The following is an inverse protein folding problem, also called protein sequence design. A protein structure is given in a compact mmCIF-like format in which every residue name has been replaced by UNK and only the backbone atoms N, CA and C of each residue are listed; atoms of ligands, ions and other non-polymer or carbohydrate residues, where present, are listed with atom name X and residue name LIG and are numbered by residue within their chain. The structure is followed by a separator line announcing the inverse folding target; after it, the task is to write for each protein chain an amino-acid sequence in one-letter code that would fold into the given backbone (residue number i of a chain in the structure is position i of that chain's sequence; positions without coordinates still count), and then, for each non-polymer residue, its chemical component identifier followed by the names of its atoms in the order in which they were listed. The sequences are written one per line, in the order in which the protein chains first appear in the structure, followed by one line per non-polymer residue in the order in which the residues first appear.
data_IF_629622575614
#
_entry.id   IF_629622575614
#
_cell.length_a   1.000
_cell.length_b   1.000
_cell.length_c   1.000
_cell.angle_alpha   90.00
_cell.angle_beta   90.00
_cell.angle_gamma   90.00
#
_symmetry.space_group_name_H-M   'P 1'
#
loop_
_entity.id
_entity.type
_entity.pdbx_description
1 polymer ?
#
# COMPACT_ATOMS: atom_id res chain seq x y z
N UNK A 1 -27.35 -4.87 -32.09
CA UNK A 1 -28.10 -4.57 -30.48
C UNK A 1 -26.73 -4.81 -29.74
N UNK A 2 -26.47 -6.17 -29.77
CA UNK A 2 -24.95 -6.70 -29.37
C UNK A 2 -23.81 -5.93 -29.22
N UNK A 3 -23.39 -6.18 -30.12
CA UNK A 3 -22.32 -5.03 -29.75
C UNK A 3 -22.73 -3.35 -29.70
N UNK A 4 -23.25 -2.65 -29.92
CA UNK A 4 -23.96 -1.70 -28.87
C UNK A 4 -24.26 -1.71 -27.32
N UNK A 5 -24.47 -2.80 -26.90
CA UNK A 5 -24.29 -3.69 -25.66
C UNK A 5 -23.26 -3.56 -25.13
N UNK A 6 -22.16 -4.53 -25.74
CA UNK A 6 -20.77 -4.46 -25.66
C UNK A 6 -19.83 -3.20 -25.10
N UNK A 7 -20.21 -2.60 -26.53
CA UNK A 7 -19.14 -1.08 -26.59
C UNK A 7 -19.30 -0.39 -25.26
N UNK A 8 -21.25 -0.32 -24.76
CA UNK A 8 -21.35 0.33 -23.77
C UNK A 8 -21.10 0.06 -22.39
N UNK A 9 -20.68 -1.35 -21.95
CA UNK A 9 -20.14 -1.98 -21.06
C UNK A 9 -18.67 -1.62 -20.82
N UNK A 10 -18.13 -2.18 -21.68
CA UNK A 10 -16.80 -1.93 -21.99
C UNK A 10 -16.15 0.02 -21.17
N UNK A 11 -17.25 0.70 -21.92
CA UNK A 11 -17.06 2.50 -21.75
C UNK A 11 -17.19 2.26 -20.29
N UNK A 12 -18.56 1.86 -19.41
CA UNK A 12 -19.16 1.87 -18.28
C UNK A 12 -17.43 1.48 -17.63
N UNK A 13 -17.34 0.36 -17.85
CA UNK A 13 -15.93 -0.49 -16.65
C UNK A 13 -14.98 0.15 -17.02
N UNK A 14 -14.30 1.02 -18.18
CA UNK A 14 -13.23 2.22 -18.26
C UNK A 14 -13.70 3.42 -17.30
N UNK A 15 -14.82 3.55 -16.83
CA UNK A 15 -15.05 4.72 -16.60
C UNK A 15 -15.26 4.41 -14.52
N UNK A 16 -15.51 3.19 -14.51
CA UNK A 16 -15.54 2.50 -13.34
C UNK A 16 -13.88 2.45 -12.73
N UNK A 17 -12.93 1.62 -13.40
CA UNK A 17 -11.38 1.86 -13.46
C UNK A 17 -10.99 3.48 -13.34
N UNK A 18 -11.40 3.80 -14.16
CA UNK A 18 -11.39 5.44 -13.51
C UNK A 18 -11.27 5.93 -12.17
N UNK A 19 -12.57 6.02 -12.05
CA UNK A 19 -12.63 6.74 -10.61
C UNK A 19 -12.37 5.81 -9.81
N UNK A 20 -12.51 4.25 -9.43
CA UNK A 20 -11.22 3.70 -8.65
C UNK A 20 -9.73 4.05 -8.61
N UNK A 21 -9.13 4.14 -9.40
CA UNK A 21 -8.46 5.29 -9.80
C UNK A 21 -8.03 6.70 -8.79
N UNK A 22 -9.01 7.36 -9.07
CA UNK A 22 -9.28 8.66 -8.59
C UNK A 22 -9.77 8.35 -7.22
N UNK A 23 -10.20 7.36 -6.23
CA UNK A 23 -10.62 6.86 -5.21
C UNK A 23 -9.27 6.72 -5.07
N UNK A 24 -8.30 5.86 -5.35
CA UNK A 24 -6.87 5.36 -4.79
C UNK A 24 -6.09 7.28 -4.52
N UNK A 25 -6.50 7.80 -5.50
CA UNK A 25 -5.76 9.43 -5.70
C UNK A 25 -5.97 9.96 -4.46
N UNK A 26 -7.75 9.72 -3.76
CA UNK A 26 -8.10 10.55 -2.54
C UNK A 26 -7.90 10.21 -1.37
N UNK A 27 -7.34 8.57 -1.62
CA UNK A 27 -6.95 8.21 0.04
C UNK A 27 -6.73 8.40 1.37
N UNK A 28 -5.75 9.29 1.23
CA UNK A 28 -5.33 10.29 2.02
C UNK A 28 -6.52 10.78 2.81
N UNK A 29 -7.83 11.71 1.99
CA UNK A 29 -8.86 12.31 3.05
C UNK A 29 -9.69 11.38 3.68
N UNK A 30 -9.39 9.83 3.38
CA UNK A 30 -9.89 9.04 3.93
C UNK A 30 -9.37 8.10 4.82
N UNK A 31 -7.95 8.71 5.10
CA UNK A 31 -7.02 7.79 5.87
C UNK A 31 -6.67 6.74 6.10
N UNK A 32 -7.08 5.74 4.25
CA UNK A 32 -6.42 4.94 4.18
C UNK A 32 -4.94 4.68 3.02
N UNK A 33 -4.81 5.61 2.82
CA UNK A 33 -3.31 6.07 2.56
C UNK A 33 -2.15 5.01 2.58
N UNK A 34 -1.41 4.55 1.85
CA UNK A 34 -0.48 3.59 1.61
C UNK A 34 0.40 4.08 2.99
N UNK A 35 0.62 3.33 3.72
CA UNK A 35 1.25 3.60 5.40
C UNK A 35 0.73 4.55 6.04
N UNK A 36 -0.66 4.86 5.90
CA UNK A 36 -1.18 5.65 6.89
C UNK A 36 -2.52 5.37 7.81
N UNK A 37 -1.93 5.51 9.11
CA UNK A 37 -2.57 5.32 10.20
C UNK A 37 -2.86 6.35 10.93
N UNK A 38 -2.27 7.40 10.89
CA UNK A 38 -2.02 8.67 11.64
C UNK A 38 -1.69 9.59 10.65
N UNK A 39 -2.99 10.73 10.69
CA UNK A 39 -2.33 11.91 9.67
C UNK A 39 -1.40 12.68 9.65
N UNK A 40 -0.82 12.93 8.54
CA UNK A 40 0.22 13.87 8.50
C UNK A 40 0.48 15.11 9.73
N UNK A 41 -0.42 14.75 10.55
CA UNK A 41 -0.42 15.77 11.75
C UNK A 41 -0.74 14.93 13.05
N UNK A 42 -0.85 13.98 13.14
CA UNK A 42 -0.77 12.57 14.30
C UNK A 42 -2.35 12.80 14.38
N UNK A 43 -3.64 12.75 13.64
CA UNK A 43 -4.54 12.79 14.06
C UNK A 43 -5.39 11.04 13.54
N UNK A 44 -5.86 10.18 14.70
CA UNK A 44 -6.55 9.25 14.01
C UNK A 44 -7.41 9.33 13.02
N UNK A 45 -7.54 8.53 11.61
CA UNK A 45 -8.89 9.19 10.82
C UNK A 45 -9.59 8.18 11.26
N UNK A 46 -11.27 8.89 11.42
CA UNK A 46 -12.18 8.92 11.48
C UNK A 46 -12.62 6.88 11.04
N UNK A 47 -12.73 6.23 11.56
CA UNK A 47 -13.55 5.09 11.16
C UNK A 47 -14.23 4.97 10.22
N UNK A 48 -15.74 6.08 9.88
CA UNK A 48 -16.23 6.17 9.20
C UNK A 48 -15.84 6.40 7.85
N UNK A 49 -15.06 6.99 7.98
CA UNK A 49 -14.30 7.65 6.66
C UNK A 49 -13.05 6.36 5.74
N UNK A 50 -12.86 5.74 6.88
CA UNK A 50 -12.23 4.52 6.21
C UNK A 50 -13.04 3.25 5.37
N UNK A 51 -13.92 2.78 6.51
CA UNK A 51 -15.24 1.72 6.03
C UNK A 51 -15.83 2.88 5.05
N UNK A 52 -15.98 3.80 4.58
CA UNK A 52 -17.03 4.55 3.42
C UNK A 52 -15.87 4.39 2.36
N UNK A 53 -14.88 4.25 2.12
CA UNK A 53 -13.66 4.02 1.43
C UNK A 53 -13.27 2.92 0.84
N UNK A 54 -13.41 1.76 1.82
CA UNK A 54 -13.24 0.02 1.70
C UNK A 54 -14.93 0.18 1.21
N UNK A 55 -15.98 0.23 1.52
CA UNK A 55 -17.21 0.40 0.83
C UNK A 55 -17.56 0.55 -0.84
N UNK A 56 -17.08 1.97 -0.97
CA UNK A 56 -16.98 1.82 -2.24
C UNK A 56 -16.22 1.97 -2.79
N UNK A 57 -14.86 1.45 -2.75
CA UNK A 57 -13.59 0.70 -3.51
C UNK A 57 -14.25 -0.54 -4.20
N UNK A 58 -14.64 -1.28 -3.30
CA UNK A 58 -15.25 -2.97 -3.05
C UNK A 58 -16.83 -3.18 -3.90
N UNK A 59 -17.36 -1.73 -3.40
CA UNK A 59 -19.00 -2.20 -4.48
C UNK A 59 -18.72 -1.74 -6.01
N UNK A 60 -17.72 -0.92 -5.99
CA UNK A 60 -17.15 -0.29 -7.69
C UNK A 60 -16.29 -1.34 -8.11
N UNK A 61 -15.42 -2.57 -7.80
CA UNK A 61 -15.01 -3.66 -8.11
C UNK A 61 -15.95 -5.01 -8.42
N UNK A 62 -17.25 -4.94 -7.69
CA UNK A 62 -17.94 -5.72 -7.52
C UNK A 62 -19.17 -5.28 -8.78
N UNK A 63 -19.11 -3.96 -8.98
CA UNK A 63 -20.02 -3.36 -10.09
C UNK A 63 -19.16 -3.91 -11.71
N UNK A 64 -17.81 -3.92 -11.59
CA UNK A 64 -16.61 -4.07 -13.01
C UNK A 64 -17.33 -5.88 -13.19
N UNK A 65 -17.12 -6.56 -12.18
CA UNK A 65 -17.65 -8.08 -12.27
C UNK A 65 -18.62 -8.62 -12.99
N UNK A 66 -20.19 -7.61 -12.52
CA UNK A 66 -21.03 -7.57 -13.38
C UNK A 66 -21.29 -7.25 -14.30
N UNK A 67 -20.77 -5.81 -14.71
CA UNK A 67 -21.04 -4.80 -15.75
C UNK A 67 -19.40 -5.42 -16.83
N UNK A 68 -18.49 -6.18 -16.87
CA UNK A 68 -17.89 -6.33 -18.08
C UNK A 68 -18.22 -7.71 -18.52
N UNK A 69 -18.00 -7.75 -19.62
CA UNK A 69 -18.58 -9.12 -20.38
C UNK A 69 -17.70 -10.29 -19.77
N UNK A 70 -16.42 -10.33 -19.72
CA UNK A 70 -15.26 -10.90 -19.53
C UNK A 70 -14.11 -11.03 -18.09
N UNK A 71 -14.97 -10.36 -16.96
CA UNK A 71 -13.73 -9.55 -16.17
C UNK A 71 -12.73 -10.53 -15.69
N UNK A 72 -12.66 -12.06 -15.51
CA UNK A 72 -11.58 -12.86 -15.01
C UNK A 72 -10.75 -12.95 -16.35
N UNK A 73 -11.06 -13.01 -17.23
CA UNK A 73 -10.15 -13.35 -18.35
C UNK A 73 -9.34 -12.19 -19.22
N UNK A 74 -10.37 -11.02 -19.46
CA UNK A 74 -9.47 -9.49 -19.75
C UNK A 74 -9.06 -8.79 -18.67
N UNK A 75 -9.69 -8.96 -17.05
CA UNK A 75 -9.15 -8.09 -16.56
C UNK A 75 -8.67 -8.61 -14.99
N UNK A 76 -8.02 -10.31 -15.29
CA UNK A 76 -7.58 -10.57 -14.10
C UNK A 76 -8.36 -10.80 -12.81
N UNK A 77 -9.86 -10.33 -13.00
CA UNK A 77 -10.24 -10.12 -11.66
C UNK A 77 -10.60 -11.62 -10.73
N UNK A 78 -9.84 -12.28 -10.83
CA UNK A 78 -9.94 -13.61 -10.40
C UNK A 78 -8.61 -14.39 -9.73
N UNK A 79 -8.75 -15.59 -9.50
CA UNK A 79 -7.84 -16.36 -8.63
C UNK A 79 -6.63 -16.61 -9.86
N UNK A 80 -6.90 -16.74 -10.81
CA UNK A 80 -6.09 -17.64 -11.89
C UNK A 80 -6.28 -18.99 -11.35
N UNK A 81 -4.80 -19.39 -11.85
CA UNK A 81 -4.05 -21.01 -11.37
C UNK A 81 -4.36 -20.66 -9.81
N UNK A 82 -4.92 -21.57 -9.23
CA UNK A 82 -4.96 -22.02 -7.59
C UNK A 82 -3.60 -21.97 -6.94
N UNK A 83 -2.52 -22.94 -7.82
CA UNK A 83 -0.92 -23.14 -6.82
C UNK A 83 -0.29 -22.47 -7.01
N UNK A 84 -0.37 -21.89 -8.48
CA UNK A 84 0.67 -20.90 -8.74
C UNK A 84 0.38 -19.68 -7.85
N UNK A 85 -1.27 -19.34 -7.55
CA UNK A 85 -1.60 -17.99 -7.32
C UNK A 85 -0.79 -18.62 -5.21
N UNK A 86 -1.51 -19.28 -5.12
CA UNK A 86 -0.76 -19.97 -3.71
C UNK A 86 0.64 -19.55 -3.39
N UNK A 87 1.52 -20.36 -3.78
CA UNK A 87 2.58 -20.36 -3.84
C UNK A 87 3.38 -19.07 -4.50
N UNK A 88 3.01 -18.79 -5.56
CA UNK A 88 3.68 -17.56 -5.98
C UNK A 88 3.21 -16.36 -4.95
N UNK A 89 1.79 -16.41 -4.08
CA UNK A 89 1.48 -15.01 -2.94
C UNK A 89 2.38 -15.46 -1.68
N UNK A 90 2.78 -16.19 -1.40
CA UNK A 90 3.62 -16.99 -0.09
C UNK A 90 5.05 -16.68 -0.75
N UNK A 91 5.61 -16.94 -1.56
CA UNK A 91 7.08 -16.57 -2.06
C UNK A 91 6.98 -15.02 -2.28
N UNK A 92 5.98 -14.09 -2.95
CA UNK A 92 6.36 -12.80 -3.00
C UNK A 92 5.91 -12.38 -1.52
N UNK A 93 5.11 -12.76 -0.75
CA UNK A 93 4.87 -12.40 0.73
C UNK A 93 6.63 -12.55 1.90
N UNK A 94 7.21 -12.97 0.99
CA UNK A 94 8.30 -14.06 1.88
C UNK A 94 9.39 -12.91 1.27
N UNK A 95 9.59 -12.69 0.36
CA UNK A 95 10.63 -11.71 -0.40
C UNK A 95 9.96 -9.92 0.45
N UNK A 96 8.62 -9.99 0.54
CA UNK A 96 8.33 -8.65 1.01
C UNK A 96 8.52 -8.66 2.75
N UNK A 97 8.85 -9.76 3.61
CA UNK A 97 8.98 -9.93 4.59
C UNK A 97 10.45 -9.49 4.93
N UNK A 98 11.14 -9.97 3.75
CA UNK A 98 13.12 -9.87 3.63
C UNK A 98 13.21 -8.79 3.49
N UNK A 99 12.43 -8.00 2.43
CA UNK A 99 12.82 -6.69 2.24
C UNK A 99 12.37 -5.57 3.57
N UNK A 100 11.24 -5.89 4.21
CA UNK A 100 10.75 -5.32 5.24
C UNK A 100 11.84 -5.54 6.53
N UNK A 101 12.19 -6.55 6.99
CA UNK A 101 13.42 -6.67 7.98
C UNK A 101 14.60 -5.91 7.61
N UNK A 102 14.85 -5.74 6.48
CA UNK A 102 16.13 -5.40 5.97
C UNK A 102 15.86 -3.77 5.70
N UNK A 103 14.78 -3.29 5.26
CA UNK A 103 14.68 -2.01 5.41
C UNK A 103 14.59 -1.45 6.97
N UNK A 104 13.75 -2.14 7.87
CA UNK A 104 13.89 -1.85 9.55
C UNK A 104 15.44 -1.68 9.95
N UNK A 105 16.07 -2.97 9.57
CA UNK A 105 17.57 -3.14 9.77
C UNK A 105 18.60 -2.10 9.58
N UNK A 106 18.30 -1.28 8.50
CA UNK A 106 19.00 -0.43 7.53
C UNK A 106 18.91 0.93 8.22
N UNK A 107 17.37 0.88 8.38
CA UNK A 107 17.10 2.29 8.90
C UNK A 107 16.74 2.74 10.14
N UNK A 108 16.77 1.55 10.97
CA UNK A 108 16.90 1.45 12.35
C UNK A 108 17.79 0.71 13.20
N UNK A 109 18.63 0.27 12.48
CA UNK A 109 19.74 -0.80 13.41
C UNK A 109 18.59 -1.77 14.18
N UNK A 110 17.65 -2.14 14.09
CA UNK A 110 16.78 -2.94 14.99
C UNK A 110 15.44 -3.17 14.31
N UNK A 111 14.59 -4.41 15.04
CA UNK A 111 13.23 -4.21 14.38
C UNK A 111 12.45 -3.51 15.81
N UNK A 112 11.80 -2.54 15.09
CA UNK A 112 10.55 -1.72 16.30
C UNK A 112 9.23 -2.82 16.05
N UNK A 113 8.81 -3.42 17.32
CA UNK A 113 7.34 -3.92 16.89
C UNK A 113 6.51 -2.79 17.69
N UNK A 114 5.24 -2.60 16.74
CA UNK A 114 3.89 -2.23 17.24
C UNK A 114 3.81 -2.59 18.61
N UNK A 115 2.56 -1.53 18.96
CA UNK A 115 1.88 -2.06 20.40
C UNK A 115 0.90 -3.01 19.89
N UNK A 116 0.48 -4.58 20.99
CA UNK A 116 0.27 -5.47 19.95
C UNK A 116 -1.85 -5.06 20.10
N UNK A 117 -1.87 -4.12 20.53
CA UNK A 117 -3.68 -4.04 20.54
C UNK A 117 -3.49 -3.04 19.00
N UNK A 118 -2.60 -2.85 18.37
CA UNK A 118 -3.40 -2.14 16.63
C UNK A 118 -2.90 -3.07 15.73
N UNK A 119 -2.27 -4.73 16.09
CA UNK A 119 -2.19 -5.62 14.98
C UNK A 119 -3.36 -6.04 14.48
N UNK A 120 -4.99 -6.21 15.24
CA UNK A 120 -5.98 -6.04 14.13
C UNK A 120 -6.53 -5.51 13.32
N UNK A 121 -6.52 -4.12 13.53
CA UNK A 121 -6.45 -2.93 12.54
C UNK A 121 -5.76 -2.99 11.43
N UNK A 122 -4.08 -3.20 11.98
CA UNK A 122 -3.43 -2.83 11.20
C UNK A 122 -3.75 -3.76 9.73
N UNK A 123 -3.74 -5.63 9.89
CA UNK A 123 -4.23 -6.61 9.38
C UNK A 123 -4.73 -6.51 8.71
N UNK A 124 -6.48 -5.39 9.38
CA UNK A 124 -7.48 -5.42 8.45
C UNK A 124 -7.34 -4.86 7.23
N UNK A 125 -6.74 -3.42 7.63
CA UNK A 125 -6.27 -2.18 7.04
C UNK A 125 -5.14 -2.51 5.68
N UNK A 126 -4.11 -3.43 6.31
CA UNK A 126 -3.36 -3.92 5.13
C UNK A 126 -4.38 -5.23 3.82
N UNK A 127 -4.72 -5.76 4.36
CA UNK A 127 -5.21 -6.69 3.36
C UNK A 127 -6.51 -5.88 2.63
N UNK A 128 -7.21 -5.10 3.11
CA UNK A 128 -8.63 -4.28 2.46
C UNK A 128 -7.56 -3.43 1.34
N UNK A 129 -6.75 -2.55 2.27
CA UNK A 129 -5.60 -1.33 1.01
C UNK A 129 -5.27 -2.70 0.19
N UNK A 130 -4.48 -3.72 -0.15
CA UNK A 130 -3.90 -4.77 -0.72
C UNK A 130 -5.55 -5.13 -1.30
N UNK A 131 -6.35 -5.53 -1.38
CA UNK A 131 -7.52 -6.46 -2.53
C UNK A 131 -7.86 -5.18 -3.42
N UNK A 132 -8.14 -4.01 -2.61
CA UNK A 132 -8.47 -2.95 -3.47
C UNK A 132 -7.48 -2.14 -4.49
N UNK A 133 -5.80 -2.40 -4.35
CA UNK A 133 -4.81 -1.75 -4.58
C UNK A 133 -5.12 -3.08 -6.24
N UNK A 134 -4.82 -4.32 -5.43
CA UNK A 134 -4.55 -5.17 -6.87
C UNK A 134 -5.69 -5.17 -7.75
N UNK A 135 -6.82 -4.99 -7.45
CA UNK A 135 -7.93 -5.48 -8.03
C UNK A 135 -8.07 -4.27 -9.37
N UNK A 136 -7.58 -3.00 -8.62
CA UNK A 136 -7.51 -1.79 -9.46
C UNK A 136 -6.59 -1.77 -10.81
N UNK A 137 -5.18 -2.30 -9.67
CA UNK A 137 -3.99 -1.58 -10.80
C UNK A 137 -3.79 -3.10 -11.37
N UNK A 138 -3.72 -3.73 -10.75
CA UNK A 138 -3.04 -5.25 -11.51
C UNK A 138 -4.51 -5.92 -11.74
N UNK A 139 -5.33 -6.21 -11.51
CA UNK A 139 -6.81 -6.61 -12.09
C UNK A 139 -6.76 -5.66 -13.48
N UNK A 140 -8.07 -4.77 -13.29
CA UNK A 140 -8.42 -4.13 -13.90
C UNK A 140 -7.30 -2.57 -14.76
N UNK A 141 -6.78 -2.20 -14.34
CA UNK A 141 -5.99 -0.93 -15.29
C UNK A 141 -4.84 -1.73 -15.67
N UNK A 142 -4.03 -3.08 -15.48
CA UNK A 142 -3.23 -3.81 -16.39
C UNK A 142 -4.10 -4.97 -17.64
N UNK A 143 -5.23 -5.50 -16.91
CA UNK A 143 -5.76 -5.82 -17.65
C UNK A 143 -6.24 -5.18 -18.90
N UNK A 144 -6.97 -3.83 -18.58
CA UNK A 144 -7.36 -3.05 -19.64
C UNK A 144 -5.90 -2.15 -20.80
N UNK A 145 -4.97 -2.30 -20.61
CA UNK A 145 -3.99 -2.12 -21.06
C UNK A 145 -3.28 -2.98 -22.42
N UNK A 146 -3.90 -4.92 -21.71
CA UNK A 146 -3.45 -5.72 -22.22
C UNK A 146 -4.21 -6.13 -23.68
N UNK A 147 -6.16 -5.87 -22.78
CA UNK A 147 -6.73 -5.77 -24.60
C UNK A 147 -6.99 -5.01 -25.05
N UNK A 148 -6.12 -3.56 -25.08
CA UNK A 148 -6.19 -2.73 -25.95
C UNK A 148 -4.36 -3.22 -26.55
N UNK A 149 -4.01 -4.48 -26.32
CA UNK A 149 -2.63 -4.84 -27.21
C UNK A 149 -1.62 -3.71 -26.94
N UNK A 150 -1.59 -3.30 -25.36
CA UNK A 150 -0.55 -2.68 -25.18
C UNK A 150 0.77 -4.17 -25.05
N UNK A 151 1.97 -3.76 -25.30
CA UNK A 151 3.04 -4.69 -24.75
C UNK A 151 3.13 -5.03 -22.75
N UNK A 152 3.15 -6.16 -22.44
CA UNK A 152 3.07 -6.67 -21.44
C UNK A 152 3.85 -6.04 -20.41
N UNK A 153 5.38 -5.87 -20.90
CA UNK A 153 5.78 -5.13 -19.90
C UNK A 153 5.89 -3.73 -20.08
N UNK A 154 4.84 -2.84 -20.77
CA UNK A 154 4.90 -1.36 -20.89
C UNK A 154 4.01 -1.01 -20.70
N UNK A 155 3.07 -1.91 -20.20
CA UNK A 155 1.38 -2.47 -19.71
C UNK A 155 2.03 -2.73 -18.20
N UNK A 156 2.86 -3.17 -17.91
CA UNK A 156 3.31 -3.43 -16.52
C UNK A 156 4.07 -2.07 -15.42
N UNK A 157 4.76 -1.61 -16.35
CA UNK A 157 5.44 -0.88 -16.25
C UNK A 157 4.67 0.79 -15.87
N UNK A 158 3.47 0.98 -16.99
CA UNK A 158 2.67 1.95 -17.29
C UNK A 158 1.69 1.47 -15.48
N UNK A 159 1.31 0.54 -15.48
CA UNK A 159 0.55 0.65 -14.17
C UNK A 159 1.43 0.90 -12.66
N UNK A 160 2.52 0.11 -12.62
CA UNK A 160 3.11 0.41 -11.62
C UNK A 160 3.25 1.96 -11.33
N UNK A 161 3.58 2.17 -12.52
CA UNK A 161 3.76 4.28 -12.72
C UNK A 161 2.71 4.63 -11.77
N UNK A 162 1.59 4.59 -12.36
CA UNK A 162 0.41 5.48 -12.20
C UNK A 162 -0.08 4.46 -10.46
N UNK A 163 0.21 3.39 -10.12
CA UNK A 163 0.03 3.51 -8.85
C UNK A 163 0.83 3.90 -7.75
N UNK A 164 2.49 4.51 -7.74
CA UNK A 164 3.04 5.07 -7.53
C UNK A 164 2.66 6.91 -7.53
N UNK A 165 1.83 6.95 -8.87
CA UNK A 165 1.60 7.95 -8.63
C UNK A 165 0.11 8.67 -7.54
N UNK A 166 -0.36 7.58 -7.79
CA UNK A 166 -2.08 7.76 -6.99
C UNK A 166 -1.72 7.79 -5.98
N UNK A 167 -0.59 6.62 -4.89
CA UNK A 167 -0.20 7.31 -3.62
C UNK A 167 0.69 8.16 -3.24
N UNK A 168 0.92 9.35 -4.28
CA UNK A 168 1.56 10.41 -3.87
C UNK A 168 3.02 10.23 -2.78
N UNK A 169 3.37 9.02 -3.19
CA UNK A 169 4.88 8.94 -2.36
C UNK A 169 5.77 9.62 -2.75
N UNK A 170 6.32 9.92 -4.17
CA UNK A 170 6.86 10.90 -4.65
C UNK A 170 6.70 12.50 -3.89
N UNK A 171 5.61 12.62 -3.18
CA UNK A 171 5.59 14.76 -2.66
C UNK A 171 6.61 14.60 -1.89
N UNK A 172 6.91 16.25 -1.62
CA UNK A 172 7.89 16.63 -0.76
C UNK A 172 7.49 15.86 0.54
N UNK A 173 8.80 15.43 1.75
CA UNK A 173 8.50 15.19 2.55
C UNK A 173 8.42 13.42 2.91
N UNK A 174 8.00 13.39 1.34
CA UNK A 174 8.33 11.73 1.72
C UNK A 174 8.88 10.51 1.81
N UNK A 175 9.41 9.24 2.12
CA UNK A 175 10.43 8.77 2.36
C UNK A 175 10.46 8.21 0.49
N UNK A 176 12.19 8.35 0.45
CA UNK A 176 12.49 7.68 -0.98
C UNK A 176 12.73 6.19 -1.35
N UNK A 177 12.47 5.56 -0.29
CA UNK A 177 12.66 4.67 0.00
C UNK A 177 11.32 3.55 -0.51
N UNK A 178 10.12 4.04 0.37
CA UNK A 178 9.01 3.58 0.16
C UNK A 178 8.61 3.99 -1.01
N UNK A 179 8.65 4.86 -2.01
CA UNK A 179 8.66 5.25 -3.00
C UNK A 179 9.14 3.97 -4.18
N UNK A 180 10.61 3.77 -3.64
CA UNK A 180 11.49 2.61 -4.94
C UNK A 180 10.49 1.48 -4.58
N UNK A 181 10.27 1.16 -2.95
CA UNK A 181 9.62 -0.01 -2.43
C UNK A 181 8.03 -0.67 -3.04
N UNK A 182 7.20 0.45 -3.44
CA UNK A 182 5.45 0.40 -3.89
C UNK A 182 5.93 0.88 -5.47
N UNK A 183 6.87 1.24 -6.28
CA UNK A 183 7.45 0.81 -7.51
C UNK A 183 7.39 -0.50 -7.99
N UNK A 184 8.58 -1.40 -7.20
CA UNK A 184 8.67 -2.60 -7.14
C UNK A 184 7.99 -3.67 -6.54
N UNK A 185 7.32 -3.69 -5.74
CA UNK A 185 5.82 -4.14 -5.07
C UNK A 185 4.88 -4.40 -6.37
N UNK A 186 4.72 -3.18 -7.33
CA UNK A 186 3.83 -2.62 -8.05
C UNK A 186 4.03 -3.66 -9.53
N UNK A 187 5.37 -3.60 -10.03
CA UNK A 187 6.38 -4.62 -11.18
C UNK A 187 6.19 -5.93 -10.81
N UNK A 188 6.54 -6.32 -9.54
CA UNK A 188 6.61 -7.57 -8.85
C UNK A 188 5.12 -8.12 -9.28
N UNK A 189 4.40 -7.70 -8.36
CA UNK A 189 2.82 -7.79 -8.72
C UNK A 189 2.10 -7.84 -9.84
N UNK A 190 2.25 -7.07 -10.81
CA UNK A 190 2.07 -6.79 -12.01
C UNK A 190 2.64 -8.35 -12.88
N UNK A 191 3.69 -8.69 -12.61
CA UNK A 191 4.26 -9.79 -13.53
C UNK A 191 3.57 -10.91 -12.93
N UNK A 192 3.58 -10.90 -11.47
CA UNK A 192 2.91 -12.33 -11.00
C UNK A 192 1.43 -12.69 -11.58
N UNK A 193 0.83 -11.44 -11.37
CA UNK A 193 -1.04 -11.21 -11.83
C UNK A 193 -0.89 -11.69 -13.08
N UNK A 194 0.13 -11.57 -14.22
CA UNK A 194 -0.43 -11.92 -15.33
C UNK A 194 -0.08 -13.33 -15.80
N UNK A 195 1.19 -13.83 -15.12
CA UNK A 195 1.78 -15.21 -15.20
C UNK A 195 0.83 -16.34 -14.32
N UNK A 196 0.07 -15.81 -13.14
CA UNK A 196 -1.20 -16.92 -12.91
C UNK A 196 -2.26 -16.65 -13.14
N UNK A 197 -2.39 -15.71 -14.10
CA UNK A 197 -4.06 -15.27 -14.72
C UNK A 197 -5.09 -14.92 -14.24
N UNK A 198 -4.27 -14.07 -12.68
CA UNK A 198 -5.37 -13.51 -11.65
C UNK A 198 -4.60 -12.69 -10.53
N UNK A 199 -5.33 -11.58 -9.50
CA UNK A 199 -4.76 -10.97 -8.87
C UNK A 199 -4.46 -11.80 -7.34
N UNK A 200 -4.98 -12.97 -7.26
CA UNK A 200 -4.61 -13.46 -5.60
C UNK A 200 -3.47 -13.73 -5.64
N UNK A 201 -2.66 -13.86 -6.17
CA UNK A 201 -0.78 -14.13 -5.50
C UNK A 201 -0.53 -12.26 -5.40
N UNK A 202 -0.58 -11.67 -6.25
CA UNK A 202 -0.26 -10.07 -5.94
C UNK A 202 -1.08 -9.65 -4.48
N UNK A 203 -2.36 -9.87 -4.23
CA UNK A 203 -3.35 -9.69 -3.23
C UNK A 203 -1.97 -10.49 -1.79
N UNK A 204 -2.09 -11.41 -1.80
CA UNK A 204 -1.49 -12.37 -0.66
C UNK A 204 -0.12 -11.40 -0.23
N UNK A 205 0.53 -11.80 -1.62
CA UNK A 205 2.09 -11.51 -1.52
C UNK A 205 2.13 -9.60 -0.99
N UNK A 206 1.51 -8.92 -1.67
CA UNK A 206 1.20 -7.83 -0.99
C UNK A 206 0.46 -7.43 0.27
N UNK A 207 -0.66 -7.84 0.71
CA UNK A 207 -1.13 -7.61 2.05
C UNK A 207 0.32 -8.27 2.77
N UNK A 208 0.73 -9.28 2.84
CA UNK A 208 2.03 -9.80 3.42
C UNK A 208 2.84 -8.63 3.92
N UNK A 209 3.63 -7.81 2.43
CA UNK A 209 4.50 -7.15 2.72
C UNK A 209 3.72 -6.13 3.61
N UNK A 210 2.90 -5.60 2.94
CA UNK A 210 2.55 -4.46 4.12
C UNK A 210 2.42 -4.37 5.45
N UNK A 211 1.90 -5.66 5.81
CA UNK A 211 1.69 -5.66 7.07
C UNK A 211 3.19 -6.28 7.78
N UNK A 212 3.93 -6.66 6.72
CA UNK A 212 5.37 -7.07 7.19
C UNK A 212 6.31 -5.27 7.79
N UNK A 213 6.09 -4.67 6.72
CA UNK A 213 6.36 -2.92 6.95
C UNK A 213 6.23 -2.30 8.11
N UNK A 214 4.37 -2.77 8.48
CA UNK A 214 4.11 -2.25 9.74
C UNK A 214 4.66 -2.60 11.08
N UNK A 215 4.65 -4.40 11.15
CA UNK A 215 5.17 -5.12 12.29
C UNK A 215 6.91 -4.57 12.07
N UNK A 216 7.07 -4.26 11.26
CA UNK A 216 9.30 -4.09 11.36
C UNK A 216 9.48 -2.95 11.54
N UNK A 217 8.28 -1.83 11.20
CA UNK A 217 8.84 -0.59 11.02
C UNK A 217 8.37 -0.04 12.71
N UNK A 218 7.50 -0.43 13.08
CA UNK A 218 6.22 -0.32 14.03
C UNK A 218 5.95 1.41 14.40
N UNK A 219 5.39 1.60 12.96
CA UNK A 219 4.65 2.85 12.70
C UNK A 219 3.42 2.54 12.01
N UNK A 220 2.33 2.73 13.04
CA UNK A 220 1.08 2.61 12.02
C UNK A 220 1.01 3.80 11.25
N UNK A 221 1.94 4.85 10.74
CA UNK A 221 1.92 5.67 9.76
C UNK A 221 3.25 5.43 8.84
N UNK A 222 3.53 6.78 7.85
CA UNK A 222 4.75 6.77 7.10
C UNK A 222 5.88 6.66 8.25
N UNK A 223 6.89 6.09 7.44
CA UNK A 223 8.26 6.12 8.49
C UNK A 223 8.50 8.02 8.02
N UNK A 224 8.93 8.50 9.20
CA UNK A 224 9.48 9.97 8.84
C UNK A 224 10.51 10.00 8.22
N UNK A 225 10.75 11.10 7.16
CA UNK A 225 12.06 11.25 6.69
C UNK A 225 13.69 11.29 7.20
N UNK A 226 14.43 11.15 7.02
CA UNK A 226 15.30 11.04 8.14
C UNK A 226 15.62 12.14 9.38
N UNK A 227 15.93 12.14 10.50
CA UNK A 227 16.61 13.13 11.23
C UNK A 227 14.72 13.52 11.86
N UNK A 228 13.46 13.27 11.24
CA UNK A 228 12.54 13.95 11.92
C UNK A 228 11.80 13.03 12.51
N UNK A 229 12.39 12.19 13.16
CA UNK A 229 12.13 10.77 14.07
C UNK A 229 11.97 11.78 15.27
N UNK A 230 10.90 11.33 16.34
CA UNK A 230 10.76 11.88 17.89
C UNK A 230 12.22 11.73 18.47
N UNK A 231 12.74 9.98 18.32
CA UNK A 231 13.80 9.95 19.00
C UNK A 231 15.08 9.80 18.29
N UNK A 232 14.72 10.56 16.65
CA UNK A 232 16.20 10.82 16.53
C UNK A 232 16.50 12.47 17.02
N UNK A 233 15.14 13.13 16.74
CA UNK A 233 15.23 14.80 17.67
C UNK A 233 15.95 14.83 18.87
N UNK A 234 14.98 13.65 19.70
CA UNK A 234 15.86 13.83 20.89
C UNK A 234 16.77 12.85 21.51
N UNK A 235 17.54 11.92 20.30
CA UNK A 235 18.98 11.62 20.53
C UNK A 235 19.55 12.92 20.46
N UNK A 236 19.59 13.92 18.94
CA UNK A 236 20.41 14.68 18.37
C UNK A 236 20.18 16.21 20.15
N UNK A 237 18.77 15.92 21.03
CA UNK A 237 19.07 17.00 22.15
C UNK A 237 19.68 16.35 23.45
N UNK A 238 19.54 15.12 23.33
CA UNK A 238 20.89 14.05 24.53
C UNK A 238 22.05 14.35 24.25
N UNK A 239 23.08 14.20 25.38
CA UNK A 239 24.60 14.70 25.46
C UNK A 239 24.35 13.35 24.67
N UNK A 240 25.69 13.33 24.00
CA UNK A 240 25.92 11.59 23.67
C UNK A 240 26.33 10.31 24.77
N UNK A 241 26.08 9.60 24.21
CA UNK A 241 26.31 8.27 25.44
C UNK A 241 27.56 8.54 26.09
N UNK A 242 27.36 8.48 27.37
CA UNK A 242 28.83 8.62 28.20
C UNK A 242 28.88 9.78 28.56
N UNK A 243 28.16 10.68 28.14
CA UNK A 243 28.53 12.30 28.47
C UNK A 243 27.59 12.72 29.84
N UNK A 244 28.33 13.31 30.74
CA UNK A 244 27.58 13.67 32.02
C UNK A 244 27.64 15.08 31.54
N UNK A 245 25.99 15.18 31.83
CA UNK A 245 25.55 16.75 31.47
C UNK A 245 25.97 17.36 32.75
N UNK A 246 27.08 18.65 32.89
CA UNK A 246 27.55 19.55 33.64
C UNK A 246 26.65 20.96 33.15
N UNK A 247 25.72 21.32 34.22
CA UNK A 247 24.99 21.99 34.49
C UNK A 247 23.33 22.08 35.14
N UNK A 248 23.31 23.41 35.65
CA UNK A 248 22.52 23.45 36.99
C UNK A 248 20.88 22.64 36.59
N UNK A 249 20.58 21.80 37.23
CA UNK A 249 19.31 21.01 37.51
C UNK A 249 18.60 21.19 39.49
N UNK A 250 19.66 22.42 39.80
CA UNK A 250 19.65 22.32 41.15
C UNK A 250 19.40 23.45 42.10
N UNK A 251 18.41 23.93 40.98
CA UNK A 251 17.91 25.61 41.09
C UNK A 251 16.24 25.11 41.65
N UNK A 252 15.74 23.82 42.03
CA UNK A 252 14.27 23.14 42.37
C UNK A 252 14.31 22.60 43.65
N UNK A 253 15.49 23.26 44.15
CA UNK A 253 15.11 22.43 45.80
C UNK A 253 15.66 23.73 47.03
N UNK A 254 14.33 23.98 47.38
CA UNK A 254 14.14 25.22 49.17
C UNK A 254 14.09 26.48 48.40
N UNK A 255 12.95 27.11 48.11
CA UNK A 255 12.60 27.67 49.27
C UNK A 255 11.03 28.25 49.60
N UNK A 256 10.69 27.65 51.17
CA UNK A 256 9.61 27.39 51.81
C UNK A 256 8.40 26.96 51.52
#
# INVERSE_FOLDING_TARGET
MDEFVLIARSLITVGLVLLLVLLRLDSEKFGTAEYYEATRYGERPRIRRRLAWYGIGVAIVVAILYIHPAPQADLFLGSGDRLLAVLGGIAYGLAGVLVAIGFATFRYHRIRFPDAASYPGALLNSTATAFIDEAVFRGALLGLFLVIDVNPTLANIAQALIYALTTRLGAPGRDRYLLVLTLGIGLVGGYVTVVTGGIAAAFVGHAITRFALFLCTGHTGQTKPRNREVEEIEKRRRPPEGWRIIGSRESSSRDR
#
